data_IF_685208892186
#
_entry.id   IF_685208892186
#
_cell.length_a   1.000
_cell.length_b   1.000
_cell.length_c   1.000
_cell.angle_alpha   90.00
_cell.angle_beta   90.00
_cell.angle_gamma   90.00
#
_symmetry.space_group_name_H-M   'P 1'
#
loop_
_entity.id
_entity.type
_entity.pdbx_description
1 polymer ?
#
# COMPACT_ATOMS: atom_id res chain seq x y z
N UNK A 1 -78.45 14.95 -21.16
CA UNK A 1 -78.23 13.46 -20.53
C UNK A 1 -77.37 13.33 -22.14
N UNK A 2 -76.18 13.05 -21.12
CA UNK A 2 -75.33 12.43 -22.31
C UNK A 2 -74.74 11.11 -22.85
N UNK A 3 -75.08 10.29 -23.56
CA UNK A 3 -74.63 8.72 -23.69
C UNK A 3 -73.12 7.95 -23.27
N UNK A 4 -73.35 6.84 -23.03
CA UNK A 4 -72.70 6.26 -22.07
C UNK A 4 -71.64 5.66 -23.03
N UNK A 5 -69.97 6.00 -22.95
CA UNK A 5 -69.53 5.32 -23.97
C UNK A 5 -68.99 3.81 -23.15
N UNK A 6 -69.08 2.91 -24.09
CA UNK A 6 -68.65 1.24 -23.54
C UNK A 6 -67.70 1.05 -23.79
N UNK A 7 -66.19 0.66 -22.09
CA UNK A 7 -65.25 0.43 -22.80
C UNK A 7 -65.09 -0.82 -23.62
N UNK A 8 -64.22 -1.35 -24.35
CA UNK A 8 -63.22 -1.84 -25.49
C UNK A 8 -62.03 -2.32 -24.39
N UNK A 9 -61.65 -3.68 -24.83
CA UNK A 9 -60.60 -4.40 -24.58
C UNK A 9 -58.90 -4.09 -23.77
N UNK A 10 -58.95 -4.81 -22.99
CA UNK A 10 -57.54 -4.86 -22.63
C UNK A 10 -57.38 -6.39 -22.51
N UNK A 11 -56.75 -6.85 -24.08
CA UNK A 11 -55.84 -7.87 -24.02
C UNK A 11 -54.55 -7.65 -23.26
N UNK A 12 -54.18 -8.60 -22.07
CA UNK A 12 -53.34 -8.89 -21.28
C UNK A 12 -51.90 -9.13 -22.35
N UNK A 13 -50.99 -8.08 -22.48
CA UNK A 13 -49.73 -8.69 -23.26
C UNK A 13 -48.36 -8.48 -21.91
N UNK A 14 -48.11 -10.12 -21.41
CA UNK A 14 -47.27 -9.74 -20.64
C UNK A 14 -46.20 -10.16 -21.48
N UNK A 15 -45.29 -9.16 -21.53
CA UNK A 15 -44.36 -8.84 -21.95
C UNK A 15 -43.15 -9.50 -21.15
N UNK A 16 -42.98 -10.94 -21.46
CA UNK A 16 -41.02 -11.46 -21.31
C UNK A 16 -39.77 -10.33 -21.53
N UNK A 17 -39.55 -9.19 -20.53
CA UNK A 17 -38.74 -8.59 -21.21
C UNK A 17 -37.47 -9.57 -20.67
N UNK A 18 -36.70 -9.81 -21.73
CA UNK A 18 -35.17 -10.43 -21.24
C UNK A 18 -34.57 -9.48 -19.76
N UNK A 19 -34.18 -9.78 -19.39
CA UNK A 19 -33.39 -9.51 -18.33
C UNK A 19 -31.85 -8.92 -18.66
N UNK A 20 -31.99 -7.23 -19.51
CA UNK A 20 -31.03 -7.08 -20.04
C UNK A 20 -29.54 -6.68 -18.83
N UNK A 21 -28.37 -7.87 -18.86
CA UNK A 21 -27.48 -8.33 -18.39
C UNK A 21 -26.86 -6.95 -18.42
N UNK A 22 -26.79 -5.81 -17.15
CA UNK A 22 -25.45 -4.82 -17.79
C UNK A 22 -24.28 -5.04 -18.39
N UNK A 23 -24.03 -3.93 -19.05
CA UNK A 23 -23.00 -4.56 -20.00
C UNK A 23 -21.49 -4.63 -19.59
N UNK A 24 -21.15 -4.06 -18.09
CA UNK A 24 -20.11 -4.09 -17.49
C UNK A 24 -19.89 -5.87 -16.90
N UNK A 25 -21.13 -6.24 -16.48
CA UNK A 25 -20.79 -7.43 -16.11
C UNK A 25 -20.81 -8.64 -17.26
N UNK A 26 -21.01 -8.62 -18.14
CA UNK A 26 -20.97 -8.81 -19.61
C UNK A 26 -19.60 -8.77 -19.75
N UNK A 27 -18.68 -7.49 -19.81
CA UNK A 27 -17.19 -7.30 -20.04
C UNK A 27 -16.48 -7.62 -19.01
N UNK A 28 -16.56 -7.96 -17.55
CA UNK A 28 -16.30 -8.71 -16.78
C UNK A 28 -16.10 -10.65 -16.76
N UNK A 29 -17.43 -11.04 -17.09
CA UNK A 29 -17.36 -12.28 -17.13
C UNK A 29 -16.10 -12.88 -18.56
N UNK A 30 -15.90 -11.67 -19.49
CA UNK A 30 -15.45 -12.08 -20.66
C UNK A 30 -13.53 -11.95 -20.12
N UNK A 31 -12.98 -10.80 -19.32
CA UNK A 31 -12.04 -11.10 -18.49
C UNK A 31 -12.08 -11.96 -17.65
N UNK A 32 -12.89 -12.39 -16.68
CA UNK A 32 -12.54 -13.66 -15.98
C UNK A 32 -12.42 -15.32 -17.16
N UNK A 33 -13.08 -15.08 -17.89
CA UNK A 33 -12.78 -15.99 -18.78
C UNK A 33 -11.49 -16.14 -19.76
N UNK A 34 -10.86 -15.48 -20.16
CA UNK A 34 -9.61 -14.59 -20.11
C UNK A 34 -8.84 -15.51 -19.60
N UNK A 35 -8.87 -14.60 -18.58
CA UNK A 35 -7.89 -14.84 -17.06
C UNK A 35 -7.86 -16.33 -17.09
N UNK A 36 -8.40 -17.59 -16.93
CA UNK A 36 -8.81 -18.90 -16.71
C UNK A 36 -7.09 -19.80 -17.35
N UNK A 37 -6.24 -20.02 -16.38
CA UNK A 37 -5.09 -21.42 -16.95
C UNK A 37 -3.88 -20.21 -16.86
N UNK A 38 -3.96 -18.95 -16.50
CA UNK A 38 -2.83 -18.00 -17.05
C UNK A 38 -1.92 -17.63 -15.53
N UNK A 39 -0.70 -17.63 -15.64
CA UNK A 39 0.35 -17.46 -14.66
C UNK A 39 -0.08 -16.13 -14.19
N UNK A 40 0.38 -15.32 -13.23
CA UNK A 40 0.56 -14.30 -13.44
C UNK A 40 1.93 -13.89 -12.22
N UNK A 41 2.85 -13.27 -12.75
CA UNK A 41 3.99 -13.22 -12.09
C UNK A 41 3.95 -11.84 -11.05
N UNK A 42 3.54 -12.31 -9.98
CA UNK A 42 3.60 -10.93 -8.96
C UNK A 42 4.88 -10.22 -8.22
N UNK A 43 4.95 -9.32 -8.87
CA UNK A 43 6.56 -8.74 -7.87
C UNK A 43 6.26 -7.67 -6.61
N UNK A 44 6.26 -8.84 -5.65
CA UNK A 44 5.93 -8.11 -4.31
C UNK A 44 6.98 -8.07 -3.59
N UNK A 45 7.27 -7.10 -2.44
CA UNK A 45 7.86 -7.18 -1.25
C UNK A 45 7.75 -8.62 -0.75
N UNK A 46 8.95 -8.91 0.26
CA UNK A 46 9.21 -10.26 0.73
C UNK A 46 9.86 -10.22 2.01
N UNK A 47 9.84 -8.55 2.65
CA UNK A 47 10.70 -8.85 3.66
C UNK A 47 9.98 -9.43 5.20
N UNK A 48 8.82 -9.93 4.91
CA UNK A 48 7.83 -10.32 5.95
C UNK A 48 7.20 -11.74 5.74
N UNK A 49 7.46 -12.86 6.37
CA UNK A 49 6.75 -14.12 6.55
C UNK A 49 5.30 -13.78 6.37
N UNK A 50 4.47 -12.81 7.32
CA UNK A 50 3.02 -13.04 7.48
C UNK A 50 2.14 -12.47 6.05
N UNK A 51 3.41 -11.24 5.21
CA UNK A 51 3.22 -10.92 3.99
C UNK A 51 2.98 -12.07 2.84
N UNK A 52 4.28 -12.80 2.93
CA UNK A 52 4.75 -13.94 2.03
C UNK A 52 3.21 -14.93 2.36
N UNK A 53 3.13 -15.41 3.28
CA UNK A 53 1.55 -16.59 3.41
C UNK A 53 0.85 -16.09 3.38
N UNK A 54 0.62 -14.44 3.31
CA UNK A 54 -0.60 -14.12 2.84
C UNK A 54 -1.21 -14.10 1.23
N UNK A 55 0.09 -14.05 0.74
CA UNK A 55 0.28 -14.00 -0.79
C UNK A 55 -0.09 -15.31 -1.38
N UNK A 56 0.80 -15.93 -0.62
CA UNK A 56 0.69 -18.01 -0.92
C UNK A 56 -0.92 -18.37 -0.79
N UNK A 57 -1.58 -17.81 0.44
CA UNK A 57 -2.52 -18.36 0.48
C UNK A 57 -3.51 -17.36 -0.49
N UNK A 58 -3.73 -16.63 -0.81
CA UNK A 58 -4.58 -15.78 -2.10
C UNK A 58 -4.39 -16.45 -3.57
N UNK A 59 -2.85 -17.12 -3.73
CA UNK A 59 -2.32 -17.45 -4.46
C UNK A 59 -3.38 -19.22 -4.55
N UNK A 60 -3.89 -19.83 -3.33
CA UNK A 60 -4.39 -21.22 -3.56
C UNK A 60 -6.01 -20.61 -3.56
N UNK A 61 -6.73 -19.53 -3.18
CA UNK A 61 -7.86 -19.13 -4.13
C UNK A 61 -7.94 -19.08 -4.77
N UNK A 62 -7.15 -18.07 -5.31
CA UNK A 62 -7.21 -17.38 -6.85
C UNK A 62 -7.47 -18.82 -7.85
N UNK A 63 -6.54 -19.98 -7.36
CA UNK A 63 -6.17 -21.34 -8.21
C UNK A 63 -7.57 -22.23 -8.28
N UNK A 64 -8.19 -21.82 -6.87
CA UNK A 64 -9.59 -22.96 -6.65
C UNK A 64 -10.67 -22.43 -7.36
N UNK A 65 -10.65 -20.43 -7.44
CA UNK A 65 -11.80 -19.86 -7.63
C UNK A 65 -11.74 -19.75 -9.48
N UNK A 66 -10.22 -19.49 -9.99
CA UNK A 66 -10.36 -18.82 -11.32
C UNK A 66 -9.37 -19.61 -11.96
N UNK A 67 -9.06 -19.94 -11.68
CA UNK A 67 -7.57 -21.08 -12.28
C UNK A 67 -6.57 -20.79 -12.81
N UNK A 68 -6.35 -19.53 -11.74
CA UNK A 68 -5.25 -18.45 -12.22
C UNK A 68 -3.80 -19.37 -11.48
N UNK A 69 -2.75 -19.73 -11.64
CA UNK A 69 -1.42 -19.63 -11.23
C UNK A 69 -0.83 -17.74 -10.90
N UNK A 70 -0.64 -18.04 -9.15
CA UNK A 70 -0.09 -16.83 -8.55
C UNK A 70 1.25 -17.15 -8.22
N UNK A 71 2.45 -16.44 -9.07
CA UNK A 71 3.53 -16.71 -8.52
C UNK A 71 4.63 -15.91 -7.67
N UNK A 72 4.52 -16.17 -6.50
CA UNK A 72 5.31 -14.81 -5.69
C UNK A 72 6.40 -14.39 -6.01
N UNK A 73 6.93 -13.58 -7.16
CA UNK A 73 8.26 -12.79 -7.29
C UNK A 73 8.82 -12.09 -6.13
N UNK A 74 9.37 -12.60 -5.27
CA UNK A 74 9.98 -12.09 -4.44
C UNK A 74 11.36 -10.52 -4.42
N UNK A 75 10.80 -9.75 -4.19
CA UNK A 75 11.70 -8.00 -4.29
C UNK A 75 11.62 -7.82 -2.95
N UNK A 76 13.03 -7.26 -2.95
CA UNK A 76 14.16 -6.48 -2.07
C UNK A 76 13.45 -4.84 -1.94
N UNK A 77 12.94 -4.69 -3.60
CA UNK A 77 12.76 -3.11 -3.71
C UNK A 77 11.87 -2.96 -4.74
N UNK A 78 10.69 -2.28 -5.36
CA UNK A 78 9.59 -2.13 -6.31
C UNK A 78 10.85 -1.54 -6.88
N UNK A 79 11.50 -0.30 -6.65
CA UNK A 79 12.67 0.24 -8.13
C UNK A 79 13.12 -0.80 -8.64
N UNK A 80 13.79 -2.15 -8.25
CA UNK A 80 14.09 -2.99 -9.09
C UNK A 80 13.30 -3.12 -10.24
N UNK A 81 12.40 -3.84 -9.87
CA UNK A 81 10.85 -4.06 -10.84
C UNK A 81 10.25 -2.65 -11.52
N UNK A 82 10.69 -1.36 -11.07
CA UNK A 82 10.47 -0.55 -12.52
C UNK A 82 11.78 -0.16 -13.09
N UNK A 83 12.85 -0.26 -12.72
CA UNK A 83 14.09 -0.41 -14.02
C UNK A 83 13.70 -1.33 -15.21
N UNK A 84 13.40 -2.64 -14.22
CA UNK A 84 13.17 -3.79 -15.40
C UNK A 84 12.41 -3.48 -16.85
N UNK A 85 11.23 -3.31 -16.22
CA UNK A 85 10.03 -3.09 -16.74
C UNK A 85 10.40 -1.91 -17.89
N UNK A 86 10.80 -0.31 -17.87
CA UNK A 86 11.29 0.40 -18.43
C UNK A 86 12.07 -0.47 -19.65
N UNK A 87 13.25 -1.28 -18.90
CA UNK A 87 14.42 -1.18 -19.57
C UNK A 87 13.56 -2.52 -20.73
N UNK A 88 12.74 -3.55 -20.46
CA UNK A 88 11.99 -4.40 -21.20
C UNK A 88 11.45 -3.53 -22.46
N UNK A 89 10.37 -2.41 -22.29
CA UNK A 89 9.60 -1.66 -22.68
C UNK A 89 10.02 -0.86 -23.93
N UNK A 90 11.61 -0.24 -23.48
CA UNK A 90 12.50 0.12 -24.26
C UNK A 90 13.20 -0.50 -25.30
N UNK A 91 13.24 -2.05 -25.05
CA UNK A 91 13.97 -2.92 -26.19
C UNK A 91 12.34 -3.42 -26.81
N UNK A 92 11.08 -3.23 -26.73
CA UNK A 92 9.92 -3.52 -27.56
C UNK A 92 9.70 -4.64 -27.08
N UNK A 93 10.07 -5.37 -25.68
CA UNK A 93 9.50 -6.50 -25.17
C UNK A 93 7.93 -6.54 -24.90
N UNK A 94 7.00 -7.37 -26.11
CA UNK A 94 6.16 -7.10 -25.67
C UNK A 94 5.00 -7.91 -24.75
N UNK A 95 5.97 -9.17 -24.65
CA UNK A 95 5.58 -10.03 -23.00
C UNK A 95 6.66 -9.89 -21.96
N UNK A 96 6.39 -9.28 -21.25
CA UNK A 96 7.18 -8.76 -19.90
C UNK A 96 7.01 -9.48 -19.05
N UNK A 97 8.11 -9.54 -18.47
CA UNK A 97 8.82 -10.36 -16.88
C UNK A 97 7.11 -10.44 -15.81
N UNK A 98 6.77 -9.03 -15.71
CA UNK A 98 5.67 -8.36 -14.89
C UNK A 98 4.91 -8.50 -15.30
N UNK A 99 3.98 -9.22 -14.48
CA UNK A 99 2.39 -9.26 -14.57
C UNK A 99 1.40 -8.13 -13.97
N UNK A 100 1.88 -8.11 -12.59
CA UNK A 100 1.70 -7.52 -11.34
C UNK A 100 2.51 -6.99 -10.87
N UNK A 101 2.82 -5.88 -9.91
CA UNK A 101 4.00 -5.39 -9.03
C UNK A 101 2.90 -4.43 -7.66
N UNK A 102 3.40 -4.83 -6.61
CA UNK A 102 2.87 -3.85 -5.23
C UNK A 102 4.24 -3.02 -5.70
N UNK A 103 3.27 -1.57 -5.53
CA UNK A 103 3.90 -0.25 -6.23
C UNK A 103 3.25 0.57 -4.90
N UNK A 104 3.64 1.80 -4.60
CA UNK A 104 3.25 3.08 -4.10
C UNK A 104 4.53 4.33 -4.83
N UNK A 105 4.23 5.37 -4.20
CA UNK A 105 4.77 7.13 -4.21
C UNK A 105 5.18 7.04 -5.53
N UNK A 106 7.05 6.98 -5.54
CA UNK A 106 7.77 7.46 -6.46
C UNK A 106 7.93 6.23 -7.39
N UNK A 107 7.88 5.05 -7.04
CA UNK A 107 7.75 4.05 -8.30
C UNK A 107 6.25 3.85 -8.94
N UNK A 108 5.24 4.17 -8.20
CA UNK A 108 4.28 5.18 -9.27
C UNK A 108 4.31 5.78 -10.40
N UNK A 109 4.51 6.77 -9.58
CA UNK A 109 5.20 8.16 -10.23
C UNK A 109 5.62 8.16 -11.29
N UNK A 110 7.36 7.24 -11.05
CA UNK A 110 8.04 7.16 -12.39
C UNK A 110 7.47 6.38 -13.35
N UNK A 111 6.76 4.74 -13.22
CA UNK A 111 6.04 4.30 -14.37
C UNK A 111 5.01 5.31 -14.77
N UNK A 112 4.15 6.04 -14.40
CA UNK A 112 3.29 6.78 -15.24
C UNK A 112 3.39 7.45 -15.82
N UNK A 113 4.76 8.25 -15.43
CA UNK A 113 5.34 8.92 -15.94
C UNK A 113 6.14 9.13 -17.01
N UNK A 114 6.79 7.76 -17.48
CA UNK A 114 7.39 6.90 -18.12
C UNK A 114 6.16 5.94 -19.53
N UNK A 115 5.23 6.33 -19.26
CA UNK A 115 3.81 5.51 -19.68
C UNK A 115 4.05 3.81 -19.71
N UNK A 116 4.65 3.60 -18.66
CA UNK A 116 4.75 1.81 -18.25
C UNK A 116 3.98 0.81 -17.43
N UNK A 117 2.46 1.80 -17.47
CA UNK A 117 1.38 1.11 -16.94
C UNK A 117 0.58 0.82 -17.80
N UNK A 118 -0.76 -0.44 -17.67
CA UNK A 118 -1.87 -0.66 -18.46
C UNK A 118 -3.06 -0.09 -17.31
N UNK A 119 -4.32 0.48 -18.47
CA UNK A 119 -5.05 1.28 -17.29
C UNK A 119 -5.57 2.21 -18.27
N UNK A 120 -6.72 2.88 -17.68
CA UNK A 120 -7.10 2.86 -16.13
C UNK A 120 -8.08 1.27 -16.09
N UNK A 121 -7.63 0.73 -15.06
CA UNK A 121 -8.61 -1.02 -14.54
C UNK A 121 -9.34 -0.79 -13.41
N UNK A 122 -8.20 0.19 -12.59
CA UNK A 122 -8.65 -0.01 -10.72
C UNK A 122 -10.53 -0.13 -10.66
N UNK A 123 -11.19 1.37 -10.93
CA UNK A 123 -12.59 1.32 -10.89
C UNK A 123 -13.28 0.57 -11.62
N UNK A 124 -12.82 0.08 -12.49
CA UNK A 124 -14.00 -1.34 -13.29
C UNK A 124 -13.52 -2.31 -12.81
N UNK A 125 -13.15 -2.47 -11.47
CA UNK A 125 -12.95 -3.89 -11.18
C UNK A 125 -14.01 -4.39 -10.00
N UNK A 126 -15.25 -5.35 -9.98
CA UNK A 126 -16.18 -5.24 -9.31
C UNK A 126 -16.39 -4.89 -8.03
N UNK A 127 -14.93 -5.36 -7.12
CA UNK A 127 -15.00 -5.25 -5.80
C UNK A 127 -14.59 -3.89 -5.99
N UNK A 128 -14.13 -2.83 -6.49
CA UNK A 128 -13.77 -1.71 -6.02
C UNK A 128 -14.90 -0.56 -5.95
N UNK A 129 -16.06 -1.24 -5.67
CA UNK A 129 -17.29 -0.62 -5.07
C UNK A 129 -17.62 -0.65 -3.57
N UNK A 130 -16.54 -1.30 -3.18
CA UNK A 130 -16.27 -1.57 -1.70
C UNK A 130 -15.56 -0.81 -1.03
N UNK A 131 -14.49 -0.10 -1.69
CA UNK A 131 -13.37 0.77 -1.80
C UNK A 131 -14.10 2.37 -0.48
N UNK A 132 -13.36 2.31 -0.01
CA UNK A 132 -13.63 3.75 1.06
C UNK A 132 -12.79 4.89 0.22
N UNK A 133 -13.58 5.45 -0.92
CA UNK A 133 -12.90 6.90 -1.34
C UNK A 133 -13.30 8.11 -1.11
N UNK A 134 -14.14 8.07 0.26
CA UNK A 134 -14.34 9.51 0.92
C UNK A 134 -13.60 8.91 2.19
N UNK A 135 -13.77 7.90 2.57
CA UNK A 135 -13.16 7.93 4.25
C UNK A 135 -11.40 7.94 4.72
N UNK A 136 -11.11 7.38 3.09
CA UNK A 136 -9.64 6.99 2.61
C UNK A 136 -9.39 7.89 1.55
N UNK A 137 -9.45 9.39 1.40
CA UNK A 137 -8.78 9.52 -0.05
C UNK A 137 -7.54 8.91 -0.53
N UNK A 138 -6.50 8.60 -0.04
CA UNK A 138 -5.30 8.08 -0.33
C UNK A 138 -5.58 6.59 -1.19
N UNK A 139 -6.68 6.16 -1.04
CA UNK A 139 -7.11 5.20 -2.38
C UNK A 139 -7.33 5.64 -3.39
N UNK A 140 -7.20 7.27 -3.87
CA UNK A 140 -7.59 7.65 -5.34
C UNK A 140 -5.92 8.34 -5.52
N UNK A 141 -5.07 8.41 -4.59
CA UNK A 141 -4.07 9.70 -4.30
C UNK A 141 -2.98 8.87 -3.98
N UNK A 142 -2.15 8.38 -4.62
CA UNK A 142 -0.81 7.83 -4.22
C UNK A 142 0.25 8.94 -3.69
N UNK A 143 0.79 8.96 -2.78
CA UNK A 143 1.23 10.19 -1.84
C UNK A 143 0.36 11.90 -2.33
N UNK A 144 1.05 12.27 -3.84
CA UNK A 144 0.75 13.61 -4.01
C UNK A 144 0.23 13.34 -5.59
N UNK A 145 0.14 11.71 -5.93
CA UNK A 145 -0.36 11.81 -7.42
C UNK A 145 -1.37 11.55 -7.27
N UNK A 146 -2.20 11.60 -8.29
CA UNK A 146 -3.45 10.58 -8.76
C UNK A 146 -3.29 9.73 -9.39
N UNK A 147 -3.95 8.42 -8.66
CA UNK A 147 -3.97 7.26 -9.18
C UNK A 147 -4.71 7.40 -10.87
N UNK A 148 -5.39 7.39 -10.88
CA UNK A 148 -6.50 7.82 -12.71
C UNK A 148 -6.71 6.75 -13.18
N UNK A 149 -7.14 5.94 -11.52
CA UNK A 149 -7.26 4.11 -12.29
C UNK A 149 -6.17 3.48 -12.75
N UNK A 150 -4.68 3.75 -12.83
CA UNK A 150 -3.92 3.16 -12.93
C UNK A 150 -2.92 2.17 -11.93
N UNK A 151 -3.53 1.74 -11.10
CA UNK A 151 -3.39 1.13 -9.97
C UNK A 151 -4.24 0.41 -8.94
N UNK A 152 -4.53 -0.07 -8.63
CA UNK A 152 -5.22 -0.64 -7.32
C UNK A 152 -5.61 -0.61 -6.19
N UNK A 153 -5.99 -0.20 -4.92
CA UNK A 153 -5.65 0.07 -4.30
C UNK A 153 -5.68 -1.28 -3.22
N UNK A 154 -4.77 -1.88 -2.32
CA UNK A 154 -4.55 -3.18 -1.85
C UNK A 154 -4.59 -3.34 -0.12
N UNK A 155 -3.73 -1.94 0.66
CA UNK A 155 -3.90 -2.28 2.20
C UNK A 155 -3.72 -0.71 2.55
N UNK A 156 -3.69 -0.42 3.78
CA UNK A 156 -3.31 1.09 4.37
C UNK A 156 -2.56 1.43 5.18
N UNK A 157 -1.14 2.06 4.44
CA UNK A 157 -0.14 1.88 5.57
C UNK A 157 0.20 3.02 6.06
N UNK A 158 0.94 3.42 7.33
CA UNK A 158 1.10 4.68 8.09
C UNK A 158 2.21 4.39 8.86
N UNK A 159 3.45 5.25 8.97
CA UNK A 159 4.26 5.61 9.75
C UNK A 159 4.06 5.19 11.18
N UNK A 160 4.39 4.09 11.79
CA UNK A 160 4.31 3.76 13.45
C UNK A 160 5.91 3.49 14.04
N UNK A 161 5.83 4.13 15.29
CA UNK A 161 7.23 3.90 15.52
C UNK A 161 6.63 2.79 16.89
N UNK A 162 7.54 2.13 17.50
CA UNK A 162 7.25 0.88 18.25
C UNK A 162 8.56 1.08 19.13
N UNK A 163 8.52 0.25 20.43
CA UNK A 163 9.73 -0.40 21.68
C UNK A 163 8.84 -0.51 22.55
N UNK A 164 10.16 -1.42 23.27
CA UNK A 164 9.57 -1.85 24.53
C UNK A 164 9.49 -0.66 25.35
N UNK A 165 8.05 -0.73 26.36
CA UNK A 165 7.92 0.39 27.65
C UNK A 165 8.87 0.71 28.48
N UNK A 166 9.67 -0.90 28.68
CA UNK A 166 10.25 -1.00 29.94
C UNK A 166 11.87 -0.86 29.43
N UNK A 167 11.84 -0.29 28.78
CA UNK A 167 13.42 0.42 28.24
C UNK A 167 13.39 1.67 27.92
N UNK A 168 12.28 1.55 26.99
CA UNK A 168 12.05 2.73 26.42
C UNK A 168 11.45 4.28 27.29
N UNK A 169 10.45 3.81 28.06
CA UNK A 169 9.76 4.73 29.00
C UNK A 169 8.91 5.54 28.07
N UNK A 170 8.70 6.95 28.35
CA UNK A 170 7.47 7.50 27.74
C UNK A 170 7.92 7.58 26.53
N UNK A 171 7.10 7.21 24.80
CA UNK A 171 7.50 7.49 23.81
C UNK A 171 7.29 8.43 23.37
N UNK A 172 8.23 9.44 22.67
CA UNK A 172 8.69 10.42 21.76
C UNK A 172 7.45 10.51 20.47
N UNK A 173 6.65 11.91 20.79
CA UNK A 173 5.73 12.12 20.39
C UNK A 173 6.00 12.80 19.02
N UNK A 174 6.78 13.39 18.85
CA UNK A 174 7.90 14.23 17.63
C UNK A 174 8.74 14.33 17.50
N UNK A 175 9.46 14.46 16.14
CA UNK A 175 10.64 14.43 15.36
C UNK A 175 11.61 14.98 16.53
N UNK A 176 10.88 16.29 17.27
CA UNK A 176 11.66 17.45 18.41
C UNK A 176 11.59 16.37 19.89
N UNK A 177 11.15 15.45 19.98
CA UNK A 177 11.24 14.91 21.29
C UNK A 177 11.86 13.25 21.02
N UNK A 178 12.02 13.03 19.53
CA UNK A 178 13.04 12.11 19.50
C UNK A 178 14.00 12.73 19.53
N UNK A 179 14.56 13.84 18.80
CA UNK A 179 16.13 13.90 19.54
C UNK A 179 16.55 14.41 20.65
N UNK A 180 15.69 14.88 21.53
CA UNK A 180 15.63 14.92 22.90
C UNK A 180 16.03 13.19 23.38
N UNK A 181 15.41 12.36 23.32
CA UNK A 181 15.39 11.09 23.21
C UNK A 181 16.69 10.70 23.11
N UNK A 182 17.38 10.87 21.69
CA UNK A 182 18.51 10.77 21.28
C UNK A 182 19.49 11.03 22.04
N UNK A 183 19.65 12.29 22.32
CA UNK A 183 20.31 13.33 23.05
C UNK A 183 20.67 12.27 24.68
N UNK A 184 19.86 11.95 25.12
CA UNK A 184 19.71 11.49 26.27
C UNK A 184 20.21 10.01 25.99
N UNK A 185 19.90 9.31 24.65
CA UNK A 185 20.39 8.18 25.14
C UNK A 185 21.11 7.49 23.39
N UNK A 186 22.50 8.09 23.29
CA UNK A 186 23.18 8.18 22.33
C UNK A 186 23.86 6.53 21.96
N UNK A 187 23.40 6.28 20.91
CA UNK A 187 23.79 5.40 20.04
C UNK A 187 22.29 4.14 19.86
N UNK A 188 21.19 4.54 20.71
CA UNK A 188 20.77 3.51 20.69
C UNK A 188 19.24 3.77 19.90
N UNK A 189 19.06 4.75 18.63
CA UNK A 189 18.19 4.87 17.82
C UNK A 189 18.50 5.03 16.27
N UNK A 190 18.60 5.01 15.52
CA UNK A 190 18.87 4.33 14.21
C UNK A 190 17.24 4.74 13.58
N UNK A 191 17.25 4.66 11.46
CA UNK A 191 16.46 4.33 10.82
C UNK A 191 17.47 3.57 9.62
N UNK A 192 16.47 2.83 8.97
CA UNK A 192 17.47 2.48 7.72
C UNK A 192 17.89 3.35 6.38
N UNK A 193 18.68 2.78 6.07
CA UNK A 193 19.54 4.28 5.21
C UNK A 193 18.82 4.10 3.95
N UNK A 194 18.21 5.62 3.32
CA UNK A 194 18.29 5.72 1.95
C UNK A 194 18.70 4.94 0.80
N UNK A 195 18.18 4.39 0.17
CA UNK A 195 16.50 4.44 -0.87
C UNK A 195 15.54 3.75 0.00
N UNK A 196 16.14 2.88 1.27
CA UNK A 196 15.03 1.50 1.52
C UNK A 196 13.66 2.76 2.14
N UNK A 197 12.33 1.97 2.08
CA UNK A 197 11.71 2.60 2.05
C UNK A 197 10.96 3.39 3.12
N UNK A 198 11.22 2.71 4.57
CA UNK A 198 11.09 2.68 5.90
C UNK A 198 11.98 4.14 6.12
N UNK A 199 13.36 3.99 5.61
CA UNK A 199 14.51 4.98 6.03
C UNK A 199 14.03 6.91 5.21
N UNK A 200 13.77 6.15 3.52
CA UNK A 200 12.95 7.23 2.81
C UNK A 200 11.45 8.02 3.69
N UNK A 201 10.65 7.33 4.25
CA UNK A 201 9.75 7.27 5.01
C UNK A 201 10.29 8.01 6.23
N UNK A 202 11.08 7.56 6.80
CA UNK A 202 11.78 8.63 7.90
C UNK A 202 12.54 10.06 7.71
N UNK A 203 13.11 10.54 6.49
CA UNK A 203 13.34 11.01 6.23
C UNK A 203 12.01 12.40 5.75
N UNK A 204 11.23 11.84 5.17
CA UNK A 204 9.50 12.24 4.92
C UNK A 204 8.72 12.90 6.09
N UNK A 205 9.44 11.98 7.20
CA UNK A 205 8.57 12.37 8.14
C UNK A 205 9.24 13.75 8.79
N UNK A 206 10.46 13.57 8.40
CA UNK A 206 11.27 14.61 9.60
C UNK A 206 10.74 16.19 8.66
N UNK A 207 10.81 15.89 7.12
CA UNK A 207 10.67 17.19 6.31
C UNK A 207 9.09 17.53 7.01
N UNK A 208 8.26 16.52 7.09
CA UNK A 208 6.92 16.87 7.55
C UNK A 208 6.40 17.37 8.82
N UNK A 209 7.84 17.20 9.37
CA UNK A 209 7.45 17.97 10.89
C UNK A 209 8.39 19.33 11.04
N UNK A 210 9.44 19.79 10.26
CA UNK A 210 10.16 20.75 10.18
C UNK A 210 9.96 21.91 9.14
N UNK A 211 9.31 21.49 7.65
CA UNK A 211 9.11 22.29 6.82
C UNK A 211 7.87 23.63 7.61
N UNK A 212 8.51 24.52 7.52
CA UNK A 212 7.47 25.89 7.82
C UNK A 212 6.07 26.29 7.09
N UNK A 213 6.42 25.76 6.06
CA UNK A 213 4.84 25.53 5.11
C UNK A 213 5.18 24.91 4.74
N UNK A 214 3.53 23.85 4.94
CA UNK A 214 3.71 22.56 4.80
C UNK A 214 2.42 22.39 3.94
N UNK A 215 2.25 23.57 3.31
CA UNK A 215 1.03 24.01 1.89
C UNK A 215 1.76 23.78 0.81
N UNK A 216 3.27 23.69 0.82
CA UNK A 216 4.62 23.07 -0.24
C UNK A 216 4.04 21.84 -0.50
N UNK A 217 3.90 21.05 0.66
CA UNK A 217 3.83 18.97 0.95
C UNK A 217 3.34 18.34 -0.48
N UNK A 218 2.03 18.98 -0.82
CA UNK A 218 0.98 18.47 -1.58
C UNK A 218 1.51 19.03 -3.43
N UNK A 219 2.05 19.84 -3.41
CA UNK A 219 2.09 20.57 -4.26
C UNK A 219 3.48 20.38 -5.64
N UNK A 220 3.42 20.52 -6.45
CA UNK A 220 5.26 20.80 -7.29
C UNK A 220 5.58 22.31 -7.06
N UNK A 221 6.82 21.73 -6.61
CA UNK A 221 7.83 22.90 -6.34
C UNK A 221 9.45 23.04 -7.46
N UNK A 222 9.18 24.12 -7.34
CA UNK A 222 11.14 24.56 -8.07
C UNK A 222 12.09 23.92 -7.70
N UNK A 223 13.45 23.33 -7.90
CA UNK A 223 14.83 22.66 -7.00
C UNK A 223 14.77 23.80 -6.15
N UNK A 224 15.01 25.19 -6.61
CA UNK A 224 14.93 26.22 -5.62
C UNK A 224 14.24 26.44 -4.46
N UNK A 225 12.69 26.36 -4.71
CA UNK A 225 12.10 26.19 -3.57
C UNK A 225 12.10 24.83 -2.45
N UNK A 226 12.53 23.98 -3.24
CA UNK A 226 12.41 22.93 -2.38
C UNK A 226 13.84 22.26 -1.56
N UNK A 227 14.75 23.36 -2.24
CA UNK A 227 15.86 24.06 -1.07
C UNK A 227 16.36 24.31 0.41
N UNK A 228 15.18 25.56 -0.46
CA UNK A 228 15.10 26.32 0.81
C UNK A 228 13.94 26.03 1.64
N UNK A 229 12.82 25.33 1.06
CA UNK A 229 11.52 24.71 1.77
C UNK A 229 12.32 23.51 2.93
N UNK A 230 13.15 22.96 2.44
CA UNK A 230 13.41 21.70 3.30
C UNK A 230 15.04 21.82 3.86
N UNK A 231 15.47 22.97 3.86
CA UNK A 231 16.94 23.29 4.92
C UNK A 231 16.53 23.16 6.41
N UNK A 232 15.33 23.53 7.14
CA UNK A 232 15.06 23.09 8.55
C UNK A 232 15.14 21.37 8.61
N UNK A 233 14.91 20.68 7.51
CA UNK A 233 14.98 19.02 7.38
C UNK A 233 16.49 18.71 7.97
N UNK A 234 17.00 19.49 7.22
CA UNK A 234 19.09 19.35 7.02
C UNK A 234 19.04 19.30 8.18
N UNK A 235 18.82 20.73 8.68
CA UNK A 235 19.68 21.48 10.33
C UNK A 235 19.09 20.24 11.47
N UNK A 236 17.40 19.56 11.37
CA UNK A 236 17.32 18.83 12.38
C UNK A 236 18.37 17.67 12.12
N UNK A 237 18.27 16.36 10.43
CA UNK A 237 19.08 15.68 10.67
C UNK A 237 20.72 15.90 10.63
N UNK A 238 21.20 16.88 10.81
CA UNK A 238 22.27 17.06 11.39
C UNK A 238 22.94 17.23 12.84
N UNK A 239 21.66 17.47 13.21
CA UNK A 239 21.50 17.81 14.98
C UNK A 239 21.36 16.14 15.32
N UNK A 240 20.87 15.22 14.75
CA UNK A 240 20.16 14.37 14.92
C UNK A 240 21.61 12.71 14.93
N UNK A 241 21.70 12.82 13.68
CA UNK A 241 22.91 12.19 13.42
C UNK A 241 24.22 11.78 14.30
N UNK A 242 24.55 12.86 15.32
CA UNK A 242 25.41 12.18 16.15
C UNK A 242 25.56 11.29 17.34
N UNK A 243 24.00 11.61 17.42
CA UNK A 243 23.62 10.49 18.51
C UNK A 243 22.96 9.53 18.00
N UNK A 244 22.72 8.88 16.99
CA UNK A 244 22.21 8.15 16.25
C UNK A 244 23.12 6.49 16.47
N UNK A 245 22.62 5.64 16.63
CA UNK A 245 23.77 4.35 16.31
C UNK A 245 24.69 4.66 15.26
N UNK A 246 26.43 4.16 15.82
CA UNK A 246 26.77 4.35 15.18
C UNK A 246 27.50 5.83 15.15
N UNK A 247 27.23 6.59 15.54
CA UNK A 247 26.91 8.05 15.43
C UNK A 247 26.36 9.15 13.73
N UNK A 248 25.68 7.76 13.57
CA UNK A 248 24.70 8.46 12.14
C UNK A 248 25.96 7.82 10.78
N UNK A 249 26.81 7.36 11.28
CA UNK A 249 27.93 7.12 10.14
C UNK A 249 27.93 5.73 9.16
N UNK A 250 27.01 4.79 10.17
CA UNK A 250 26.27 3.65 9.74
C UNK A 250 25.26 3.39 10.02
N UNK A 251 24.17 2.62 9.18
CA UNK A 251 22.58 2.70 9.33
C UNK A 251 22.73 1.34 8.74
N UNK A 252 21.70 0.59 9.30
CA UNK A 252 20.88 -0.56 9.25
C UNK A 252 20.55 -0.71 7.79
N UNK A 253 20.85 -1.33 6.86
CA UNK A 253 20.05 -1.84 5.42
C UNK A 253 18.53 -1.96 5.74
N UNK A 254 18.12 -2.39 6.15
CA UNK A 254 16.63 -2.91 6.53
C UNK A 254 15.87 -2.16 7.66
N UNK A 255 14.63 -2.01 7.63
CA UNK A 255 13.85 -2.25 8.39
C UNK A 255 13.49 -3.23 9.49
N UNK A 256 13.89 -4.44 9.01
CA UNK A 256 13.64 -5.92 10.02
C UNK A 256 14.98 -5.86 10.86
N UNK A 257 15.86 -5.30 9.91
CA UNK A 257 17.31 -5.71 10.85
C UNK A 257 17.13 -4.24 12.33
N UNK A 258 16.39 -3.34 11.57
CA UNK A 258 16.49 -2.13 12.46
C UNK A 258 15.10 -2.56 13.77
N UNK A 259 14.24 -3.43 13.47
CA UNK A 259 13.32 -4.54 14.38
C UNK A 259 13.90 -5.20 14.95
N UNK A 260 15.30 -6.02 14.46
CA UNK A 260 15.88 -7.24 15.66
C UNK A 260 16.79 -6.38 16.54
N UNK A 261 17.70 -5.56 16.03
CA UNK A 261 18.28 -4.30 16.77
C UNK A 261 17.72 -4.09 18.08
N UNK A 262 15.94 -3.65 17.82
CA UNK A 262 15.47 -3.00 18.82
C UNK A 262 15.18 -4.14 19.95
N UNK A 263 14.68 -5.44 19.18
CA UNK A 263 14.20 -6.84 20.14
C UNK A 263 15.68 -7.41 21.05
N UNK A 264 16.60 -7.37 20.34
CA UNK A 264 17.96 -7.84 20.92
C UNK A 264 18.57 -6.86 22.40
N UNK A 265 17.85 -5.60 22.18
CA UNK A 265 18.17 -4.76 23.19
C UNK A 265 19.40 -3.45 22.65
N UNK A 266 19.32 -4.15 21.48
CA UNK A 266 20.89 -2.67 20.87
C UNK A 266 20.01 -1.04 20.87
N UNK A 267 18.79 -1.18 20.01
CA UNK A 267 17.68 0.33 20.22
C UNK A 267 16.56 -0.31 21.03
N UNK A 268 16.44 1.01 21.22
CA UNK A 268 15.23 1.76 21.92
C UNK A 268 13.68 1.73 21.55
N UNK A 269 13.83 1.18 19.85
CA UNK A 269 13.17 2.05 19.10
C UNK A 269 13.22 1.41 17.60
N UNK A 270 12.07 0.93 16.75
CA UNK A 270 11.92 0.82 15.43
C UNK A 270 11.13 1.46 15.06
N UNK A 271 10.81 0.81 14.09
CA UNK A 271 9.71 1.94 12.80
C UNK A 271 8.63 0.87 11.82
N UNK A 272 8.11 1.00 11.54
CA UNK A 272 7.07 -0.11 10.12
C UNK A 272 6.25 1.12 9.52
N UNK A 273 5.76 0.37 8.11
CA UNK A 273 4.43 1.49 7.92
C UNK A 273 3.35 -0.10 7.93
N UNK A 274 3.13 -0.84 8.78
CA UNK A 274 2.03 -1.23 9.34
C UNK A 274 1.72 -1.32 10.79
N UNK A 275 0.73 -0.09 11.14
CA UNK A 275 -0.08 0.12 12.41
C UNK A 275 0.02 -1.40 13.78
N UNK A 276 -0.18 -2.41 12.98
CA UNK A 276 -0.63 -3.44 13.39
C UNK A 276 0.65 -4.50 13.50
N UNK A 277 1.45 -4.17 13.11
CA UNK A 277 3.03 -5.35 13.01
C UNK A 277 3.53 -5.28 14.28
N UNK A 278 3.76 -4.38 15.19
CA UNK A 278 4.28 -4.20 16.38
C UNK A 278 3.35 -5.37 17.67
N UNK A 279 1.93 -5.10 17.11
CA UNK A 279 0.93 -6.66 17.71
C UNK A 279 0.74 -7.55 17.28
N UNK A 280 1.14 -8.25 16.00
CA UNK A 280 1.81 -9.48 15.54
C UNK A 280 2.73 -9.72 16.12
N UNK A 281 4.04 -9.13 15.86
CA UNK A 281 5.28 -9.37 16.90
C UNK A 281 5.06 -9.88 17.93
N UNK A 282 3.97 -9.27 18.65
CA UNK A 282 3.88 -9.61 20.44
C UNK A 282 3.63 -10.65 20.51
N UNK A 283 2.53 -11.31 19.24
CA UNK A 283 1.40 -12.59 19.65
C UNK A 283 2.10 -13.24 19.00
N UNK A 284 3.38 -13.32 18.19
CA UNK A 284 4.23 -14.38 17.74
C UNK A 284 5.06 -14.50 18.68
N UNK A 285 5.38 -13.65 19.59
CA UNK A 285 6.48 -13.81 20.89
C UNK A 285 7.87 -13.24 20.02
N UNK A 286 8.19 -12.37 19.22
CA UNK A 286 9.09 -11.84 19.04
C UNK A 286 9.13 -10.77 19.18
N UNK A 287 8.75 -10.07 20.20
CA UNK A 287 8.43 -8.88 20.61
C UNK A 287 8.02 -9.05 22.51
N UNK A 288 8.22 -8.65 23.37
CA UNK A 288 8.55 -8.65 24.52
C UNK A 288 6.28 -8.43 24.97
N UNK A 289 5.60 -8.42 25.33
CA UNK A 289 4.17 -7.75 25.62
C UNK A 289 4.31 -6.32 25.89
N UNK A 290 5.00 -5.89 26.56
CA UNK A 290 5.51 -4.15 27.34
C UNK A 290 5.69 -3.60 25.75
N UNK A 291 5.94 -4.45 24.71
CA UNK A 291 6.04 -3.52 23.50
C UNK A 291 4.85 -2.65 23.70
N UNK A 292 5.03 -1.16 23.04
CA UNK A 292 4.06 -0.21 22.58
C UNK A 292 4.34 0.67 21.30
N UNK A 293 3.67 1.05 20.39
CA UNK A 293 3.45 1.02 19.36
C UNK A 293 2.55 2.83 19.36
N UNK A 294 2.59 3.65 18.39
CA UNK A 294 2.47 5.13 18.72
C UNK A 294 2.64 5.37 17.22
N UNK A 295 2.04 6.75 16.73
CA UNK A 295 2.15 7.62 15.79
C UNK A 295 2.40 9.20 17.05
N UNK A 296 3.30 10.15 16.31
CA UNK A 296 3.46 11.83 16.49
C UNK A 296 2.20 11.93 16.91
N UNK A 297 2.46 13.18 17.49
CA UNK A 297 0.74 14.06 18.09
C UNK A 297 0.47 14.89 16.86
N UNK A 298 1.32 15.30 16.28
CA UNK A 298 0.63 15.68 14.86
C UNK A 298 0.28 15.23 14.07
N UNK A 299 0.20 14.05 13.72
CA UNK A 299 0.38 12.75 12.68
C UNK A 299 1.76 12.28 12.03
N UNK A 300 1.44 11.40 11.51
CA UNK A 300 2.83 10.59 10.53
C UNK A 300 2.42 10.58 9.44
N UNK A 301 2.84 10.29 8.38
CA UNK A 301 2.81 9.84 6.79
C UNK A 301 1.75 8.40 7.24
N UNK A 302 0.68 8.97 6.71
CA UNK A 302 0.06 7.48 5.74
C UNK A 302 0.10 7.52 4.53
N UNK A 303 -0.54 6.52 4.10
CA UNK A 303 -0.60 6.51 2.56
C UNK A 303 -2.02 4.93 2.59
N UNK A 304 -2.29 4.50 1.18
CA UNK A 304 -2.36 3.42 0.36
C UNK A 304 -1.59 3.03 -0.33
N UNK A 305 -1.28 1.31 -0.30
CA UNK A 305 -0.30 0.66 -0.82
C UNK A 305 -1.33 0.11 -2.00
N UNK A 306 -0.58 -0.22 -3.26
CA UNK A 306 -1.13 -0.82 -4.51
C UNK A 306 -0.70 -1.77 -4.99
N UNK A 307 -1.39 -2.01 -5.69
CA UNK A 307 -1.28 -3.27 -6.65
C UNK A 307 -1.20 -2.59 -8.29
N UNK A 308 -0.26 -2.34 -9.51
CA UNK A 308 -0.47 -2.21 -10.85
C UNK A 308 -0.27 -3.20 -11.94
N UNK A 309 -0.74 -2.50 -12.75
CA UNK A 309 -0.16 -3.76 -14.02
C UNK A 309 0.50 -3.33 -14.80
N UNK A 310 2.00 -3.50 -15.32
CA UNK A 310 2.74 -2.83 -16.47
C UNK A 310 1.98 -3.14 -17.64
N UNK A 311 2.46 -2.36 -18.66
CA UNK A 311 1.83 -2.04 -19.98
C UNK A 311 2.49 -2.96 -20.74
N UNK A 312 3.31 -3.80 -20.74
CA UNK A 312 3.78 -5.06 -21.19
C UNK A 312 3.55 -6.13 -20.48
N UNK A 313 2.39 -6.36 -19.61
CA UNK A 313 2.47 -7.63 -18.61
C UNK A 313 1.56 -8.67 -19.98
N UNK A 314 1.81 -10.36 -19.71
CA UNK A 314 1.41 -10.95 -20.28
C UNK A 314 -0.23 -11.92 -20.02
N UNK A 315 -0.25 -11.20 -18.86
CA UNK A 315 -1.42 -12.12 -18.17
C UNK A 315 -2.36 -11.00 -17.70
N UNK A 316 -2.82 -9.89 -18.56
CA UNK A 316 -3.55 -8.66 -17.98
C UNK A 316 -5.01 -9.23 -17.50
N UNK A 317 -5.40 -10.11 -18.10
CA UNK A 317 -7.27 -10.34 -17.65
C UNK A 317 -6.99 -11.10 -16.62
N UNK A 318 -6.17 -12.02 -16.07
CA UNK A 318 -5.47 -12.84 -14.91
C UNK A 318 -4.91 -11.29 -14.24
N UNK A 319 -4.10 -10.63 -14.42
CA UNK A 319 -3.67 -9.75 -12.89
C UNK A 319 -5.10 -8.82 -12.90
N UNK A 320 -5.90 -8.38 -13.71
CA UNK A 320 -6.93 -7.81 -13.29
C UNK A 320 -8.01 -8.32 -12.15
N UNK A 321 -8.21 -9.62 -12.34
CA UNK A 321 -8.58 -10.76 -11.53
C UNK A 321 -8.33 -10.55 -10.39
N UNK A 322 -6.58 -10.98 -10.61
CA UNK A 322 -6.18 -11.29 -8.92
C UNK A 322 -6.43 -9.98 -7.76
N UNK A 323 -6.02 -8.65 -8.55
CA UNK A 323 -6.79 -7.16 -8.04
C UNK A 323 -7.98 -7.32 -7.83
N UNK A 324 -9.02 -7.52 -8.43
CA UNK A 324 -10.00 -7.80 -7.59
C UNK A 324 -10.33 -8.24 -6.73
N UNK A 325 -9.72 -9.75 -6.49
CA UNK A 325 -9.76 -11.00 -5.46
C UNK A 325 -9.37 -9.88 -4.35
N UNK A 326 -8.48 -9.30 -4.87
CA UNK A 326 -6.80 -8.85 -3.52
C UNK A 326 -8.41 -7.76 -2.60
N UNK A 327 -9.34 -6.77 -3.33
CA UNK A 327 -10.44 -5.86 -2.74
C UNK A 327 -11.09 -6.89 -2.69
N UNK A 328 -11.65 -7.90 -2.37
CA UNK A 328 -12.48 -8.92 -1.93
C UNK A 328 -12.80 -8.70 -0.50
N UNK A 329 -13.86 -8.87 0.09
CA UNK A 329 -14.52 -8.46 1.65
C UNK A 329 -13.62 -9.41 2.21
N UNK A 330 -13.57 -11.01 2.11
CA UNK A 330 -12.54 -11.79 2.43
C UNK A 330 -11.39 -11.64 2.43
N UNK A 331 -10.64 -11.41 1.63
CA UNK A 331 -9.46 -11.58 1.00
C UNK A 331 -8.76 -10.04 1.99
N UNK A 332 -9.63 -8.97 2.07
CA UNK A 332 -9.42 -7.78 2.74
C UNK A 332 -9.78 -8.12 4.55
N UNK A 333 -10.47 -8.85 4.94
CA UNK A 333 -10.91 -9.62 6.30
C UNK A 333 -9.75 -10.04 6.87
N UNK A 334 -9.30 -11.20 6.00
CA UNK A 334 -8.01 -11.95 5.93
C UNK A 334 -6.65 -10.91 6.28
N UNK A 335 -6.63 -10.45 5.86
CA UNK A 335 -5.20 -9.45 5.46
C UNK A 335 -5.02 -8.40 6.45
N UNK A 336 -6.61 -7.95 7.11
CA UNK A 336 -6.65 -6.80 8.81
C UNK A 336 -6.60 -7.80 9.57
N UNK A 337 -6.69 -9.60 9.44
CA UNK A 337 -6.64 -10.31 10.69
C UNK A 337 -5.24 -10.05 11.60
N UNK A 338 -4.69 -9.63 12.68
CA UNK A 338 -3.58 -9.54 13.57
C UNK A 338 -2.82 -10.97 13.80
N UNK A 339 -3.54 -11.85 13.49
CA UNK A 339 -2.88 -13.86 13.23
C UNK A 339 -2.34 -13.82 12.17
N UNK A 340 -2.56 -12.98 11.22
CA UNK A 340 -2.62 -12.86 9.27
C UNK A 340 -1.48 -12.39 9.31
N UNK A 341 -1.80 -10.94 8.82
CA UNK A 341 -0.89 -9.98 8.88
C UNK A 341 -1.50 -8.44 9.16
N UNK A 342 -2.44 -8.56 9.78
CA UNK A 342 -3.34 -7.22 10.78
C UNK A 342 -3.14 -5.77 9.54
N UNK A 343 -2.88 -6.03 8.09
CA UNK A 343 -2.46 -4.74 7.44
C UNK A 343 -4.13 -4.47 7.18
N UNK A 344 -4.18 -3.00 7.97
CA UNK A 344 -5.52 -2.39 7.80
C UNK A 344 -6.56 -2.46 6.26
N UNK A 345 -7.70 -2.68 6.14
CA UNK A 345 -8.54 -2.67 4.87
C UNK A 345 -8.57 -1.23 4.26
N UNK A 346 -8.23 -1.36 3.28
CA UNK A 346 -9.06 -0.08 2.26
C UNK A 346 -10.71 0.08 1.79
N UNK A 347 -11.25 -1.12 2.52
CA UNK A 347 -12.98 -0.97 2.38
C UNK A 347 -13.25 0.02 2.77
N UNK A 348 -14.79 0.52 2.66
CA UNK A 348 -15.48 0.74 3.46
C UNK A 348 -16.53 0.23 3.98
N UNK A 349 -16.07 -0.22 5.50
CA UNK A 349 -16.99 -1.29 6.30
C UNK A 349 -18.62 -0.77 6.26
N UNK A 350 -18.84 0.42 6.25
CA UNK A 350 -20.55 0.57 6.02
C UNK A 350 -21.13 -0.49 4.65
N UNK A 351 -20.04 -0.20 3.62
CA UNK A 351 -20.40 -1.05 2.57
C UNK A 351 -20.79 -2.71 2.46
N UNK A 352 -20.11 -2.87 3.29
CA UNK A 352 -20.03 -4.47 3.68
C UNK A 352 -21.59 -4.94 4.26
N UNK A 353 -22.35 -5.93 3.60
CA UNK A 353 -23.55 -6.09 4.48
C UNK A 353 -23.40 -6.71 5.61
N UNK A 354 -23.51 -6.97 6.79
CA UNK A 354 -23.42 -7.78 7.95
C UNK A 354 -23.91 -9.44 7.31
N UNK A 355 -22.38 -10.05 7.96
CA UNK A 355 -22.57 -11.33 7.57
C UNK A 355 -22.65 -12.25 8.32
#
# INVERSE_FOLDING_TARGET
MLPVLTRRHFVSLAALLPFARPAFAAAWETIEAEAREQTVYFNAWAGSETINAYIAWAGVELRARYGITLEHVKISDAAEVVRRVRDEVKAGVAKGSVDLVWINGENFRAMKQDQLLFGPFAEQLPNFRFVDVEGKPTTRVDFAEATEGLESPWGMAQLTFFGDSVRLGDPPLSMAELLVLAKDNPGTITYPAPPDFHGTTFVKQVLAETISDPGLLPISVTREEFTDASRPMFEFLDLLHPHLWRQGRQFSQSQAQVTQMMADGELLLSLTFNPNEPANLVANGALPKTTVAWQHRGGTIGNTHFVAIPINAQAKAAAQVVANFLLSPEAQARKADLKVWGDPTVLALSKLSPG
#
